data_IF_011290335128
#
_entry.id   IF_011290335128
#
_cell.length_a   1.000
_cell.length_b   1.000
_cell.length_c   1.000
_cell.angle_alpha   90.00
_cell.angle_beta   90.00
_cell.angle_gamma   90.00
#
_symmetry.space_group_name_H-M   'P 1'
#
loop_
_entity.id
_entity.type
_entity.pdbx_description
1 polymer ?
#
# COMPACT_ATOMS: atom_id res chain seq x y z
N UNK A 1 -11.02 -7.30 -19.82
CA UNK A 1 -11.81 -8.42 -19.35
C UNK A 1 -13.35 -7.21 -18.05
N UNK A 2 -14.23 -7.05 -18.37
CA UNK A 2 -15.36 -6.47 -17.77
C UNK A 2 -14.96 -6.81 -15.84
N UNK A 3 -15.20 -5.21 -15.60
CA UNK A 3 -14.95 -5.28 -13.90
C UNK A 3 -15.90 -5.71 -13.45
N UNK A 4 -16.01 -6.18 -12.11
CA UNK A 4 -16.45 -6.66 -10.98
C UNK A 4 -17.55 -5.20 -10.79
N UNK A 5 -18.85 -5.71 -10.71
CA UNK A 5 -20.00 -4.17 -10.50
C UNK A 5 -20.64 -4.66 -9.20
N UNK A 6 -20.66 -4.14 -7.75
CA UNK A 6 -22.19 -4.06 -7.47
C UNK A 6 -23.35 -4.71 -7.94
N UNK A 7 -23.88 -5.73 -7.04
CA UNK A 7 -25.23 -5.45 -7.66
C UNK A 7 -26.14 -4.67 -7.75
N UNK A 8 -26.88 -4.57 -9.02
CA UNK A 8 -27.97 -3.30 -9.14
C UNK A 8 -28.66 -2.98 -8.27
N UNK A 9 -29.31 -1.49 -8.06
CA UNK A 9 -29.91 -0.80 -7.05
C UNK A 9 -31.57 -1.78 -7.72
N UNK A 10 -32.26 -1.83 -6.64
CA UNK A 10 -33.26 -2.18 -6.87
C UNK A 10 -34.26 -1.13 -7.36
N UNK A 11 -35.70 -0.88 -7.96
CA UNK A 11 -36.20 0.75 -8.42
C UNK A 11 -36.20 1.72 -7.31
N UNK A 12 -35.90 1.38 -6.39
CA UNK A 12 -35.24 2.60 -5.14
C UNK A 12 -34.10 3.29 -5.06
N UNK A 13 -33.26 2.93 -6.44
CA UNK A 13 -32.22 3.03 -6.49
C UNK A 13 -31.10 2.68 -6.04
N UNK A 14 -29.85 3.48 -5.44
CA UNK A 14 -28.48 2.94 -4.94
C UNK A 14 -28.74 2.71 -3.06
N UNK A 15 -28.53 1.52 -2.52
CA UNK A 15 -28.50 0.91 -1.47
C UNK A 15 -27.15 0.65 -0.67
N UNK A 16 -26.57 0.77 0.40
CA UNK A 16 -25.62 0.49 0.83
C UNK A 16 -26.01 -1.44 0.53
N UNK A 17 -24.57 -2.28 0.33
CA UNK A 17 -24.50 -3.79 0.17
C UNK A 17 -24.66 -4.09 1.51
N UNK A 18 -25.18 -5.47 1.81
CA UNK A 18 -24.87 -6.39 2.79
C UNK A 18 -23.64 -7.28 2.96
N UNK A 19 -23.51 -7.41 4.05
CA UNK A 19 -22.22 -7.83 3.85
C UNK A 19 -21.71 -9.35 3.58
N UNK A 20 -22.91 -9.84 3.14
CA UNK A 20 -22.15 -10.89 1.77
C UNK A 20 -22.50 -10.72 0.76
N UNK A 21 -23.24 -9.39 0.08
CA UNK A 21 -23.24 -9.05 -1.09
C UNK A 21 -21.61 -8.60 -1.34
N UNK A 22 -21.11 -7.43 0.24
CA UNK A 22 -19.41 -7.01 -0.19
C UNK A 22 -18.55 -8.06 -0.28
N UNK A 23 -18.65 -9.26 0.91
CA UNK A 23 -17.72 -10.26 0.26
C UNK A 23 -17.88 -11.02 -0.99
N UNK A 24 -18.88 -11.32 -1.43
CA UNK A 24 -19.01 -12.31 -3.17
C UNK A 24 -18.04 -10.50 -4.33
N UNK A 25 -18.44 -9.32 -3.78
CA UNK A 25 -17.73 -8.86 -4.76
C UNK A 25 -16.25 -8.19 -4.32
N UNK A 26 -15.86 -8.35 -3.29
CA UNK A 26 -14.63 -8.22 -3.14
C UNK A 26 -13.78 -9.77 -3.72
N UNK A 27 -14.31 -11.23 -3.28
CA UNK A 27 -13.72 -11.93 -3.81
C UNK A 27 -13.87 -11.60 -5.80
N UNK A 28 -15.09 -11.53 -6.35
CA UNK A 28 -14.71 -10.96 -7.40
C UNK A 28 -13.57 -10.10 -7.84
N UNK A 29 -13.30 -9.14 -7.40
CA UNK A 29 -12.11 -8.77 -7.25
C UNK A 29 -10.75 -9.05 -7.43
N UNK A 30 -10.75 -9.93 -6.39
CA UNK A 30 -9.57 -10.55 -6.18
C UNK A 30 -9.04 -11.50 -7.37
N UNK A 31 -9.81 -12.48 -7.86
CA UNK A 31 -9.53 -12.98 -9.20
C UNK A 31 -9.38 -12.01 -10.31
N UNK A 32 -9.87 -10.92 -10.63
CA UNK A 32 -9.24 -9.89 -11.07
C UNK A 32 -8.30 -9.05 -11.64
N UNK A 33 -7.52 -9.00 -9.89
CA UNK A 33 -6.25 -8.56 -9.89
C UNK A 33 -5.28 -9.60 -9.68
N UNK A 34 -4.25 -9.80 -10.62
CA UNK A 34 -3.24 -10.99 -11.11
C UNK A 34 -2.14 -10.54 -10.34
N UNK A 35 -1.92 -9.13 -10.66
CA UNK A 35 -0.65 -8.52 -9.85
C UNK A 35 -0.08 -8.83 -8.76
N UNK A 36 0.74 -9.15 -7.88
CA UNK A 36 1.14 -9.02 -6.57
C UNK A 36 1.05 -7.17 -6.13
N UNK A 37 1.00 -7.39 -4.83
CA UNK A 37 1.15 -6.36 -4.21
C UNK A 37 1.65 -6.54 -2.43
N UNK A 38 3.03 -5.80 -2.15
CA UNK A 38 3.46 -5.29 -1.08
C UNK A 38 3.92 -4.29 -0.71
N UNK A 39 4.16 -4.11 0.76
CA UNK A 39 4.76 -3.03 1.26
C UNK A 39 5.91 -3.24 2.41
N UNK A 40 6.09 -2.03 2.20
CA UNK A 40 8.12 -2.22 2.55
C UNK A 40 7.94 -0.59 3.44
N UNK A 41 7.76 -0.55 5.07
CA UNK A 41 7.75 0.61 6.04
C UNK A 41 9.02 0.89 6.43
N UNK A 42 9.96 1.82 6.10
CA UNK A 42 11.03 2.35 6.92
C UNK A 42 11.25 3.77 7.46
N UNK A 43 10.84 2.53 8.74
CA UNK A 43 11.12 3.43 10.18
C UNK A 43 9.90 4.25 10.31
N UNK A 44 8.45 4.21 10.12
CA UNK A 44 7.22 4.84 9.99
C UNK A 44 6.53 4.31 11.49
N UNK A 45 6.93 5.28 12.01
CA UNK A 45 7.35 5.15 14.03
C UNK A 45 5.33 5.82 14.06
N UNK A 46 4.87 6.28 14.13
CA UNK A 46 3.55 6.98 14.36
C UNK A 46 3.00 4.61 14.56
N UNK A 47 2.20 4.70 15.38
CA UNK A 47 1.75 3.28 15.84
C UNK A 47 -0.11 3.23 14.97
N UNK A 48 -0.60 4.34 14.74
CA UNK A 48 -1.44 4.46 14.31
C UNK A 48 -1.53 4.68 12.44
N UNK A 49 -0.41 5.27 12.14
CA UNK A 49 -0.21 5.44 10.75
C UNK A 49 -0.14 3.71 10.46
N UNK A 50 0.65 3.24 10.95
CA UNK A 50 1.01 1.36 10.66
C UNK A 50 -0.02 0.55 10.80
N UNK A 51 -0.86 0.71 11.95
CA UNK A 51 -2.40 -0.01 11.91
C UNK A 51 -3.15 0.90 10.64
N UNK A 52 -3.22 1.85 10.22
CA UNK A 52 -3.87 2.16 9.15
C UNK A 52 -3.37 1.84 7.55
N UNK A 53 -2.25 2.05 7.78
CA UNK A 53 -1.91 1.41 6.54
C UNK A 53 -2.18 -0.15 6.85
N UNK A 54 -1.90 -1.14 7.21
CA UNK A 54 -1.85 -2.48 7.19
C UNK A 54 -3.62 -2.67 7.50
N UNK A 55 -4.73 -2.06 7.64
CA UNK A 55 -5.88 -1.96 7.46
C UNK A 55 -6.43 -1.90 6.05
N UNK A 56 -5.80 -0.49 4.83
CA UNK A 56 -5.55 -0.53 3.53
C UNK A 56 -5.05 -1.72 3.16
N UNK A 57 -3.79 -2.39 3.46
CA UNK A 57 -3.06 -3.15 2.99
C UNK A 57 -4.02 -4.65 2.60
N UNK A 58 -4.36 -4.54 3.48
CA UNK A 58 -5.86 -5.90 4.21
C UNK A 58 -6.55 -5.80 2.77
N UNK A 59 -7.05 -4.38 2.96
CA UNK A 59 -8.42 -4.18 1.85
C UNK A 59 -7.91 -4.09 0.51
N UNK A 60 -6.70 -3.91 0.05
CA UNK A 60 -6.36 -3.65 -1.49
C UNK A 60 -5.59 -4.99 -1.21
N UNK A 61 -5.97 -6.36 -0.53
CA UNK A 61 -5.03 -7.55 -0.71
C UNK A 61 -3.49 -7.53 -1.15
N UNK A 62 -2.84 -6.87 -0.34
CA UNK A 62 -1.52 -6.66 -0.54
C UNK A 62 -0.86 -8.20 0.59
N UNK A 63 -0.16 -8.87 0.46
CA UNK A 63 0.52 -10.07 0.43
C UNK A 63 1.43 -9.89 1.62
N UNK A 64 2.60 -9.01 1.85
CA UNK A 64 3.22 -9.11 2.38
C UNK A 64 3.41 -7.74 2.98
N UNK A 65 4.10 -7.50 3.84
CA UNK A 65 4.45 -6.26 4.64
C UNK A 65 5.90 -6.46 5.37
N UNK A 66 7.03 -5.66 4.81
CA UNK A 66 8.33 -5.87 5.46
C UNK A 66 8.46 -4.30 6.42
N UNK A 67 8.69 -4.60 7.58
CA UNK A 67 8.68 -3.80 8.63
C UNK A 67 10.13 -3.53 9.01
N UNK A 68 10.58 -2.04 9.08
CA UNK A 68 12.03 -1.79 9.54
C UNK A 68 12.31 -0.68 9.95
N UNK A 69 13.63 -0.69 10.86
CA UNK A 69 13.94 0.65 11.36
C UNK A 69 13.25 0.89 12.45
N UNK A 70 12.81 2.16 12.77
CA UNK A 70 11.79 2.47 13.81
C UNK A 70 10.28 2.23 13.95
N UNK A 71 10.11 1.23 12.56
CA UNK A 71 8.43 0.90 12.06
C UNK A 71 8.00 0.73 13.70
N UNK A 72 7.08 0.82 13.88
CA UNK A 72 6.04 0.76 14.84
C UNK A 72 5.75 -0.95 14.76
N UNK A 73 5.85 -2.03 15.92
CA UNK A 73 5.67 -3.42 15.50
C UNK A 73 4.06 -3.53 15.63
N UNK A 74 3.31 -4.84 14.39
CA UNK A 74 2.33 -5.07 14.58
C UNK A 74 1.29 -5.70 15.88
N UNK A 75 2.30 -6.19 16.59
CA UNK A 75 1.90 -5.91 18.28
C UNK A 75 1.38 -4.72 19.08
N UNK A 76 2.08 -3.47 18.53
CA UNK A 76 1.52 -2.57 19.29
C UNK A 76 0.04 -1.93 19.57
N UNK A 77 -0.51 -1.93 20.89
CA UNK A 77 -2.00 -1.33 20.59
C UNK A 77 -2.24 -0.54 20.08
N UNK A 78 -1.50 0.47 20.29
CA UNK A 78 -1.74 1.83 19.35
C UNK A 78 -2.37 1.18 17.55
N UNK A 79 -1.74 0.01 17.23
CA UNK A 79 -1.72 -0.54 16.01
C UNK A 79 -2.91 -1.27 15.59
N UNK A 80 -3.26 -2.64 16.92
CA UNK A 80 -4.42 -3.03 16.62
C UNK A 80 -5.73 -1.89 16.95
N UNK A 81 -5.65 -0.77 17.31
CA UNK A 81 -6.45 0.62 17.70
C UNK A 81 -7.24 0.78 15.95
N UNK A 82 -6.23 0.98 14.85
CA UNK A 82 -6.60 1.81 13.91
C UNK A 82 -6.77 0.35 12.36
N UNK A 83 -5.88 -0.83 12.89
CA UNK A 83 -5.78 -1.89 12.27
C UNK A 83 -7.28 -2.73 12.45
N UNK A 84 -7.80 -3.04 13.38
CA UNK A 84 -9.14 -3.27 13.71
C UNK A 84 -9.07 -4.60 13.60
N UNK A 85 -8.08 -5.66 13.55
CA UNK A 85 -7.87 -7.04 13.68
C UNK A 85 -7.92 -7.27 12.39
N UNK A 86 -7.27 -6.33 11.31
CA UNK A 86 -7.00 -7.01 9.78
C UNK A 86 -5.24 -7.00 9.89
N UNK A 87 -4.16 -7.11 10.55
CA UNK A 87 -2.99 -7.03 11.36
C UNK A 87 -2.88 -8.83 10.82
N UNK A 88 -3.48 -9.65 11.03
CA UNK A 88 -3.71 -11.35 11.04
C UNK A 88 -4.17 -11.60 8.92
N UNK A 89 -4.91 -10.74 8.10
CA UNK A 89 -4.77 -10.92 7.08
C UNK A 89 -3.64 -10.64 6.28
N UNK A 90 -2.87 -10.12 6.66
CA UNK A 90 -1.15 -9.35 5.50
C UNK A 90 0.21 -10.53 6.31
N UNK A 91 1.10 -10.79 5.99
CA UNK A 91 1.83 -11.19 5.94
C UNK A 91 2.96 -10.56 6.53
N UNK A 92 3.57 -10.72 7.59
CA UNK A 92 4.75 -9.18 8.29
C UNK A 92 5.85 -10.42 8.69
N UNK A 93 6.89 -9.52 8.05
CA UNK A 93 8.34 -9.49 8.36
C UNK A 93 8.78 -8.11 8.72
N UNK A 94 9.95 -8.41 9.97
CA UNK A 94 10.90 -7.34 10.32
C UNK A 94 12.44 -7.38 9.75
N UNK A 95 12.51 -6.48 9.32
CA UNK A 95 14.25 -6.64 8.42
C UNK A 95 14.90 -5.93 9.61
N UNK A 96 16.43 -5.85 9.51
CA UNK A 96 17.13 -5.30 9.69
C UNK A 96 17.47 -4.23 9.78
N UNK A 97 17.07 -3.62 8.34
CA UNK A 97 17.35 -2.34 7.73
C UNK A 97 16.24 -2.37 6.26
N UNK A 98 15.99 -0.68 5.39
CA UNK A 98 15.18 -1.06 4.26
C UNK A 98 15.94 -1.54 3.12
N UNK A 99 16.83 -1.54 3.16
CA UNK A 99 17.92 -2.08 1.82
C UNK A 99 17.72 -3.50 2.44
N UNK A 100 17.68 -4.21 3.25
CA UNK A 100 17.45 -5.58 3.36
C UNK A 100 15.86 -6.26 3.28
N UNK A 101 15.30 -5.08 3.57
CA UNK A 101 13.57 -5.35 2.84
C UNK A 101 13.38 -5.11 1.48
N UNK A 102 14.21 -4.04 1.22
CA UNK A 102 14.04 -4.22 -0.68
C UNK A 102 14.72 -5.14 -1.70
N UNK A 103 15.84 -5.37 -1.02
CA UNK A 103 16.56 -7.11 -1.40
C UNK A 103 15.28 -8.58 -1.22
N UNK A 104 15.28 -8.26 -0.45
CA UNK A 104 13.68 -9.22 -0.29
C UNK A 104 12.76 -9.28 -0.98
N UNK A 105 12.08 -8.09 -0.80
CA UNK A 105 11.07 -7.39 -2.04
C UNK A 105 11.30 -8.08 -3.49
N UNK A 106 12.88 -7.62 -4.08
CA UNK A 106 13.36 -7.81 -5.88
C UNK A 106 13.54 -9.30 -5.52
N UNK A 107 14.21 -9.82 -4.75
CA UNK A 107 14.57 -11.26 -4.71
C UNK A 107 13.09 -12.41 -4.49
N UNK A 108 12.18 -11.61 -4.00
CA UNK A 108 10.35 -12.31 -4.48
C UNK A 108 9.96 -11.84 -5.87
N UNK A 109 10.88 -11.06 -6.62
CA UNK A 109 10.00 -10.86 -7.58
C UNK A 109 9.62 -9.50 -8.34
N UNK A 110 9.85 -8.50 -6.62
CA UNK A 110 8.70 -7.41 -6.89
C UNK A 110 9.60 -6.48 -7.40
N UNK A 111 9.22 -4.84 -8.23
CA UNK A 111 9.53 -4.18 -8.27
C UNK A 111 9.03 -3.06 -6.87
N UNK A 112 10.75 -2.52 -6.57
CA UNK A 112 10.42 -1.59 -5.38
C UNK A 112 10.26 -0.65 -5.59
N UNK A 113 9.11 0.25 -5.89
CA UNK A 113 8.66 1.52 -5.83
C UNK A 113 8.90 2.16 -4.16
N UNK A 114 9.37 3.48 -4.48
CA UNK A 114 9.78 4.24 -3.22
C UNK A 114 8.54 5.55 -3.86
N UNK A 115 7.54 5.57 -2.55
CA UNK A 115 6.69 6.99 -2.16
C UNK A 115 7.06 7.47 -1.58
N UNK A 116 7.82 8.80 -2.31
CA UNK A 116 8.88 9.88 -2.01
C UNK A 116 8.31 10.95 -2.69
N UNK A 117 8.83 12.32 -2.31
CA UNK A 117 8.96 13.43 -3.54
C UNK A 117 10.08 13.60 -3.36
N UNK A 118 11.21 13.41 -4.21
CA UNK A 118 12.69 13.12 -4.10
C UNK A 118 13.19 13.79 -5.20
N UNK A 119 14.08 14.30 -5.56
CA UNK A 119 14.78 14.43 -7.16
C UNK A 119 15.07 13.39 -7.77
N UNK A 120 14.61 13.67 -9.12
CA UNK A 120 14.35 12.72 -9.96
C UNK A 120 13.70 11.32 -9.72
N UNK A 121 12.28 11.56 -8.83
CA UNK A 121 10.99 11.44 -8.94
C UNK A 121 10.11 11.56 -9.79
N UNK A 122 9.80 10.21 -10.27
CA UNK A 122 8.04 10.14 -11.59
C UNK A 122 6.88 10.86 -10.85
N UNK A 123 6.02 11.36 -11.68
CA UNK A 123 4.59 11.11 -11.20
C UNK A 123 4.15 10.07 -10.40
N UNK A 124 3.67 9.30 -9.77
CA UNK A 124 2.86 8.40 -9.50
C UNK A 124 2.04 7.54 -10.19
N UNK A 125 1.38 8.77 -11.33
CA UNK A 125 0.21 7.83 -12.29
C UNK A 125 1.30 7.63 -13.85
N UNK A 126 2.90 7.68 -13.57
CA UNK A 126 3.53 7.52 -14.72
C UNK A 126 4.32 6.27 -14.16
N UNK A 127 4.57 6.11 -13.05
CA UNK A 127 5.42 4.94 -12.22
C UNK A 127 4.78 3.80 -12.85
N UNK A 128 5.89 2.72 -13.25
CA UNK A 128 5.69 1.59 -13.67
C UNK A 128 5.63 0.47 -12.50
N UNK A 129 3.73 1.30 -12.21
CA UNK A 129 3.15 -0.10 -11.34
C UNK A 129 2.20 -1.00 -11.58
N UNK A 130 2.32 -1.45 -13.08
CA UNK A 130 1.85 -2.43 -13.65
C UNK A 130 2.02 -3.66 -13.80
N UNK A 131 2.34 -4.24 -12.93
CA UNK A 131 3.10 -5.60 -12.44
C UNK A 131 3.15 -6.27 -10.90
N UNK A 132 4.01 -7.42 -10.48
CA UNK A 132 4.43 -7.45 -9.33
C UNK A 132 5.15 -6.36 -8.05
N UNK A 133 4.67 -5.47 -7.15
CA UNK A 133 5.02 -4.09 -7.02
C UNK A 133 5.61 -3.98 -5.25
N UNK A 134 6.29 -4.01 -5.14
CA UNK A 134 6.35 -3.17 -3.04
C UNK A 134 6.71 -2.02 -2.94
N UNK A 135 5.22 -1.60 -2.85
CA UNK A 135 5.75 -0.01 -2.48
C UNK A 135 6.34 0.36 -0.87
N UNK A 136 7.32 1.01 -1.22
CA UNK A 136 7.93 1.64 0.01
C UNK A 136 7.76 2.80 0.56
N UNK A 137 7.57 2.82 2.03
CA UNK A 137 6.81 3.82 2.57
C UNK A 137 8.27 4.38 3.25
N UNK A 138 8.69 5.92 3.83
CA UNK A 138 9.01 6.46 4.89
C UNK A 138 8.43 6.77 6.18
N UNK A 139 9.04 7.22 6.88
CA UNK A 139 9.04 8.31 7.98
C UNK A 139 8.37 9.43 8.14
N UNK A 140 7.46 9.71 9.29
CA UNK A 140 6.32 11.20 8.71
C UNK A 140 7.38 12.39 8.97
N UNK A 141 8.35 11.96 9.70
CA UNK A 141 9.21 13.43 9.48
C UNK A 141 10.39 13.55 8.78
N UNK A 142 10.96 12.45 7.65
CA UNK A 142 12.62 12.55 7.33
C UNK A 142 11.79 11.72 5.93
N UNK A 143 10.80 11.09 5.63
CA UNK A 143 10.12 10.39 4.41
C UNK A 143 11.27 8.90 4.50
N UNK A 144 11.42 8.23 2.92
CA UNK A 144 12.59 7.24 2.58
C UNK A 144 13.63 7.89 3.36
N UNK A 145 14.65 6.57 3.74
CA UNK A 145 15.39 6.73 4.09
C UNK A 145 16.83 6.80 2.47
N UNK A 146 17.99 7.58 2.75
CA UNK A 146 18.91 7.54 1.80
C UNK A 146 18.97 6.47 0.68
N UNK A 147 19.14 5.20 1.87
CA UNK A 147 19.33 4.22 1.98
C UNK A 147 18.44 3.41 0.58
N UNK A 148 17.75 3.55 1.31
CA UNK A 148 16.33 3.00 0.78
C UNK A 148 15.94 3.30 -0.97
N UNK A 149 16.26 4.73 -1.14
CA UNK A 149 16.00 5.85 -2.31
C UNK A 149 17.28 5.17 -2.92
N UNK A 150 18.36 4.85 -2.77
CA UNK A 150 19.41 4.52 -3.46
C UNK A 150 19.48 3.14 -4.23
N UNK A 151 18.55 2.26 -3.46
CA UNK A 151 18.21 0.64 -3.92
C UNK A 151 16.88 0.67 -4.25
N UNK A 152 15.93 1.27 -4.84
CA UNK A 152 14.53 1.30 -4.92
C UNK A 152 14.34 1.50 -6.64
N UNK A 153 14.17 0.52 -7.20
CA UNK A 153 14.15 0.53 -8.58
C UNK A 153 13.45 1.81 -9.08
N UNK A 154 12.19 2.78 -8.71
CA UNK A 154 11.50 3.54 -9.19
C UNK A 154 11.66 4.73 -7.69
N UNK A 155 11.68 5.63 -7.90
CA UNK A 155 11.07 7.07 -6.96
C UNK A 155 9.84 7.74 -7.55
N UNK A 156 8.77 7.71 -6.80
CA UNK A 156 7.23 7.60 -7.40
C UNK A 156 7.00 8.76 -6.53
N UNK A 157 6.10 9.98 -6.97
CA UNK A 157 5.83 11.13 -5.87
C UNK A 157 4.22 11.17 -6.25
N UNK A 158 3.54 11.11 -5.39
CA UNK A 158 1.90 12.10 -5.50
C UNK A 158 2.19 13.13 -5.74
N UNK A 159 1.57 13.73 -7.26
CA UNK A 159 1.27 14.81 -7.77
C UNK A 159 0.17 15.76 -6.36
N UNK A 160 0.76 17.04 -5.78
CA UNK A 160 -0.01 18.11 -4.96
C UNK A 160 -0.34 19.03 -5.51
N UNK A 161 -1.65 19.59 -5.95
CA UNK A 161 -1.54 20.94 -6.48
C UNK A 161 -2.28 21.88 -5.20
N UNK A 162 -2.13 21.48 -4.26
CA UNK A 162 -2.43 22.31 -2.41
C UNK A 162 -1.06 23.05 -1.95
N UNK A 163 -1.49 23.52 -0.51
CA UNK A 163 -0.13 24.53 -0.51
C UNK A 163 0.82 23.46 0.55
N UNK A 164 0.18 22.17 0.95
CA UNK A 164 1.14 21.90 1.59
C UNK A 164 1.79 20.69 1.06
N UNK A 165 3.14 20.86 2.04
CA UNK A 165 4.27 20.03 1.39
C UNK A 165 4.05 18.39 1.42
N UNK A 166 3.27 17.95 1.79
CA UNK A 166 3.48 16.32 2.43
C UNK A 166 1.53 16.06 2.52
N UNK A 167 1.70 14.63 2.30
CA UNK A 167 0.18 13.62 2.93
C UNK A 167 0.33 13.35 4.80
N UNK A 168 -0.14 12.82 5.03
CA UNK A 168 0.07 11.65 6.04
C UNK A 168 0.61 10.53 5.09
N UNK A 169 1.68 9.64 5.81
CA UNK A 169 2.01 8.18 5.47
C UNK A 169 1.12 7.37 5.01
N UNK A 170 0.13 7.37 5.77
CA UNK A 170 -1.28 6.41 5.60
C UNK A 170 -1.77 6.77 4.74
N UNK A 171 -2.38 8.07 4.39
CA UNK A 171 -2.98 8.65 3.09
C UNK A 171 -2.31 8.19 1.87
N UNK A 172 -0.89 8.37 1.73
CA UNK A 172 0.09 8.37 0.76
C UNK A 172 0.08 6.75 0.41
N UNK A 173 0.51 5.81 1.54
CA UNK A 173 0.12 4.44 1.16
C UNK A 173 -0.42 4.24 0.78
N UNK A 174 -2.09 4.49 1.13
CA UNK A 174 -3.61 4.48 0.19
C UNK A 174 -3.72 4.63 -1.13
N UNK A 175 -3.21 5.62 -1.46
CA UNK A 175 -3.49 6.12 -2.87
C UNK A 175 -2.10 5.83 -3.91
N UNK A 176 -1.51 5.14 -3.44
CA UNK A 176 -0.21 4.69 -3.95
C UNK A 176 -1.06 2.93 -4.20
N UNK A 177 -1.37 2.21 -3.04
CA UNK A 177 -1.93 0.85 -3.53
C UNK A 177 -3.13 1.07 -4.68
N UNK A 178 -4.44 2.11 -4.44
CA UNK A 178 -5.18 1.89 -5.31
C UNK A 178 -4.26 2.56 -6.46
N UNK A 179 -3.90 2.86 -6.84
CA UNK A 179 -3.08 3.31 -7.98
C UNK A 179 -2.33 1.98 -9.09
N UNK A 180 -1.71 1.11 -8.31
CA UNK A 180 -0.99 0.22 -8.12
C UNK A 180 -2.07 -0.61 -8.59
N UNK A 181 -3.40 -0.99 -8.14
CA UNK A 181 -4.52 -1.95 -8.74
C UNK A 181 -5.10 -1.60 -9.60
N UNK A 182 -5.58 0.26 -9.83
CA UNK A 182 -5.84 0.38 -10.79
C UNK A 182 -5.54 0.33 -12.29
N UNK A 183 -4.19 0.13 -12.11
CA UNK A 183 -3.20 -0.16 -13.37
C UNK A 183 -3.00 -1.84 -13.44
N UNK A 184 -3.32 -2.56 -12.87
CA UNK A 184 -3.59 -4.26 -12.59
C UNK A 184 -4.63 -4.45 -13.30
N UNK A 185 -5.78 -3.32 -13.06
CA UNK A 185 -7.34 -3.96 -13.45
C UNK A 185 -7.30 -3.56 -15.11
N UNK A 186 -6.90 -2.28 -15.45
CA UNK A 186 -6.83 -1.56 -17.36
C UNK A 186 -6.27 -2.30 -18.14
N UNK A 187 -5.73 -3.87 -17.58
CA UNK A 187 -4.99 -4.50 -18.63
C UNK A 187 -5.86 -5.18 -19.50
#
# INVERSE_FOLDING_TARGET
>A
MTPPVPPGGDAAGPRQLRPVEVKRLNREWRRVSGARLALLLDSVGQPFNVGSIVRSAAAFGAEHLWLCGGTAPLSHPGVAKTALGTQRLVQATVEASPVAAAKAAAAAGLRVVAIELASGAVPLHEAPLDGDVCLALGNEDHGCSAALLAVADVVAYIPQPGRVGSLNVAVAAAVAMAEARRRAWTR
#
